data_IF_323556322257
#
_entry.id   IF_323556322257
#
_cell.length_a   1.000
_cell.length_b   1.000
_cell.length_c   1.000
_cell.angle_alpha   90.00
_cell.angle_beta   90.00
_cell.angle_gamma   90.00
#
_symmetry.space_group_name_H-M   'P 1'
#
loop_
_entity.id
_entity.type
_entity.pdbx_description
1 polymer ?
#
# COMPACT_ATOMS: atom_id res chain seq x y z
N UNK A 1 1.32 14.81 -21.79
CA UNK A 1 2.00 14.62 -20.59
C UNK A 1 2.04 15.46 -19.46
N UNK A 2 2.07 15.68 -18.26
CA UNK A 2 2.14 15.87 -16.72
C UNK A 2 3.63 15.83 -16.96
N UNK A 3 4.23 17.20 -17.05
CA UNK A 3 5.89 17.27 -16.47
C UNK A 3 6.33 17.57 -15.19
N UNK A 4 7.20 16.83 -14.33
CA UNK A 4 7.41 17.33 -13.23
C UNK A 4 8.72 18.31 -13.18
N UNK A 5 9.06 18.53 -11.79
CA UNK A 5 10.01 20.04 -12.19
C UNK A 5 11.03 19.17 -11.46
N UNK A 6 12.53 19.15 -11.32
CA UNK A 6 13.37 18.54 -10.45
C UNK A 6 13.43 19.46 -9.91
N UNK A 7 13.27 18.63 -8.14
CA UNK A 7 13.69 18.86 -6.70
C UNK A 7 14.59 20.09 -6.68
N UNK A 8 15.96 19.88 -7.33
CA UNK A 8 16.80 20.39 -6.93
C UNK A 8 17.23 21.80 -8.04
N UNK A 9 16.85 21.59 -9.22
CA UNK A 9 17.32 22.92 -10.01
C UNK A 9 16.17 23.55 -10.57
N UNK A 10 14.79 22.77 -10.59
CA UNK A 10 13.71 23.30 -10.89
C UNK A 10 13.41 23.25 -12.44
N UNK A 11 14.55 22.43 -13.16
CA UNK A 11 14.52 22.18 -14.48
C UNK A 11 13.25 21.66 -14.52
N UNK A 12 12.83 21.24 -15.72
CA UNK A 12 11.85 20.68 -16.08
C UNK A 12 12.03 18.92 -16.59
N UNK A 13 11.56 17.97 -16.21
CA UNK A 13 11.58 16.44 -16.31
C UNK A 13 10.29 15.29 -16.94
N UNK A 14 10.81 14.83 -16.93
CA UNK A 14 9.92 13.56 -17.42
C UNK A 14 10.52 12.47 -16.29
N UNK A 15 9.53 12.43 -15.06
CA UNK A 15 10.41 11.18 -14.37
C UNK A 15 9.78 9.98 -14.38
N UNK A 16 9.08 9.86 -15.66
CA UNK A 16 8.29 8.58 -16.09
C UNK A 16 9.22 7.68 -16.76
N UNK A 17 10.07 8.62 -17.59
CA UNK A 17 11.19 8.44 -18.45
C UNK A 17 12.04 8.39 -18.27
N UNK A 18 12.58 8.95 -17.31
CA UNK A 18 13.95 9.53 -16.77
C UNK A 18 14.50 9.14 -15.80
N UNK A 19 15.38 8.58 -15.67
CA UNK A 19 16.14 8.58 -13.57
C UNK A 19 17.21 9.67 -13.45
N UNK A 20 17.68 10.21 -13.63
CA UNK A 20 17.98 11.25 -13.97
C UNK A 20 18.06 12.77 -14.19
N UNK A 21 17.97 14.01 -13.35
CA UNK A 21 17.97 15.13 -14.07
C UNK A 21 18.95 15.42 -15.38
N UNK A 22 18.45 15.76 -16.59
CA UNK A 22 19.50 16.08 -17.75
C UNK A 22 20.04 17.01 -17.05
N UNK A 23 19.70 17.83 -16.67
CA UNK A 23 20.45 19.81 -15.87
C UNK A 23 21.32 19.48 -14.71
N UNK A 24 21.08 18.67 -13.66
CA UNK A 24 21.78 18.85 -12.68
C UNK A 24 22.25 17.17 -11.91
N UNK A 25 21.92 16.26 -12.46
CA UNK A 25 22.04 14.84 -11.95
C UNK A 25 21.61 14.38 -11.49
N UNK A 26 20.48 15.03 -10.44
CA UNK A 26 19.72 14.62 -9.23
C UNK A 26 18.83 13.21 -9.85
N UNK A 27 18.79 12.24 -8.66
CA UNK A 27 17.80 10.97 -8.99
C UNK A 27 16.33 11.76 -9.39
N UNK A 28 15.15 10.84 -9.30
CA UNK A 28 14.21 11.07 -10.15
C UNK A 28 13.30 10.61 -9.81
N UNK A 29 13.32 9.41 -8.86
CA UNK A 29 13.11 8.16 -8.32
C UNK A 29 11.57 8.58 -7.76
N UNK A 30 12.18 9.40 -6.31
CA UNK A 30 11.06 9.87 -5.61
C UNK A 30 9.78 10.66 -6.16
N UNK A 31 9.95 10.94 -6.80
CA UNK A 31 8.90 12.19 -7.70
C UNK A 31 7.40 10.97 -8.22
N UNK A 32 8.09 9.74 -8.75
CA UNK A 32 7.41 8.65 -9.60
C UNK A 32 6.79 7.95 -7.85
N UNK A 33 7.50 8.08 -6.99
CA UNK A 33 6.21 7.87 -5.64
C UNK A 33 5.13 7.53 -5.34
N UNK A 34 4.18 7.00 -5.46
CA UNK A 34 2.80 6.74 -5.43
C UNK A 34 2.92 7.47 -3.98
N UNK A 35 2.02 8.16 -3.15
CA UNK A 35 1.87 8.46 -1.90
C UNK A 35 1.30 6.83 -1.33
N UNK A 36 1.88 6.76 -0.26
CA UNK A 36 1.50 5.56 1.00
C UNK A 36 0.24 5.24 0.76
N UNK A 37 -0.07 4.01 0.05
CA UNK A 37 -1.64 3.39 -0.01
C UNK A 37 -2.30 3.62 1.68
N UNK A 38 -2.96 4.36 1.91
CA UNK A 38 -4.34 4.12 3.15
C UNK A 38 -4.55 3.48 3.18
N UNK A 39 -4.39 2.04 3.81
CA UNK A 39 -5.02 1.01 4.42
C UNK A 39 -6.32 1.07 4.72
N UNK A 40 -6.49 2.18 5.71
CA UNK A 40 -7.36 2.39 5.74
C UNK A 40 -8.82 2.93 4.69
N UNK A 41 -9.65 2.10 4.94
CA UNK A 41 -11.31 2.03 4.16
C UNK A 41 -11.97 3.31 4.64
N UNK A 42 -11.88 4.47 3.77
CA UNK A 42 -12.69 5.36 4.05
C UNK A 42 -14.24 5.04 5.22
N UNK A 43 -14.79 5.34 5.84
CA UNK A 43 -16.17 5.38 6.85
C UNK A 43 -16.97 4.94 6.09
N UNK A 44 -17.05 5.72 4.79
CA UNK A 44 -18.35 5.71 4.01
C UNK A 44 -18.56 4.49 3.58
N UNK A 45 -17.13 3.52 2.73
CA UNK A 45 -16.56 1.92 2.55
C UNK A 45 -16.88 1.10 2.97
N UNK A 46 -16.54 1.56 4.71
CA UNK A 46 -16.99 0.32 5.68
C UNK A 46 -18.06 -0.11 5.48
N UNK A 47 -17.67 -1.67 5.39
CA UNK A 47 -19.31 -2.70 5.29
C UNK A 47 -19.97 -2.39 6.59
N UNK A 48 -21.62 -2.53 6.51
CA UNK A 48 -22.14 -2.37 7.19
C UNK A 48 -22.70 -3.80 7.84
N UNK A 49 -22.80 -3.41 9.28
CA UNK A 49 -22.96 -4.63 9.81
C UNK A 49 -22.18 -5.42 10.52
N UNK A 50 -20.52 -5.04 10.70
CA UNK A 50 -19.20 -5.29 10.95
C UNK A 50 -19.47 -5.32 12.64
N UNK A 51 -20.21 -4.11 13.52
CA UNK A 51 -19.86 -4.22 14.93
C UNK A 51 -20.32 -5.54 15.49
N UNK A 52 -21.45 -6.62 14.97
CA UNK A 52 -21.44 -7.92 16.13
C UNK A 52 -20.67 -8.98 15.48
N UNK A 53 -19.54 -8.21 14.15
CA UNK A 53 -18.39 -9.39 13.75
C UNK A 53 -17.33 -8.95 14.69
N UNK A 54 -16.81 -8.08 14.20
CA UNK A 54 -16.13 -7.61 15.41
C UNK A 54 -15.78 -7.55 17.22
N UNK A 55 -16.66 -7.67 17.21
CA UNK A 55 -17.01 -8.93 19.08
C UNK A 55 -16.31 -9.97 18.40
N UNK A 56 -14.94 -10.10 19.01
CA UNK A 56 -14.31 -11.14 18.92
C UNK A 56 -15.18 -12.21 19.33
N UNK A 57 -15.08 -13.51 19.30
CA UNK A 57 -15.89 -14.25 19.72
C UNK A 57 -15.19 -14.24 21.29
N UNK A 58 -15.71 -15.26 22.51
CA UNK A 58 -14.76 -15.45 23.36
C UNK A 58 -13.75 -16.18 23.37
N UNK A 59 -12.52 -16.11 23.41
CA UNK A 59 -11.37 -16.46 23.08
C UNK A 59 -12.15 -18.30 23.20
N UNK A 60 -12.49 -18.84 24.46
CA UNK A 60 -12.67 -19.98 24.62
C UNK A 60 -13.30 -20.87 23.55
N UNK A 61 -14.10 -19.67 22.24
CA UNK A 61 -15.12 -20.45 21.71
C UNK A 61 -14.42 -20.71 20.09
N UNK A 62 -13.05 -20.17 20.11
CA UNK A 62 -12.14 -20.04 19.43
C UNK A 62 -11.44 -21.90 19.01
N UNK A 63 -11.92 -22.48 18.30
CA UNK A 63 -11.66 -24.05 18.06
C UNK A 63 -10.29 -23.84 17.17
N UNK A 64 -9.19 -23.81 18.14
CA UNK A 64 -7.94 -23.82 17.66
C UNK A 64 -7.85 -24.83 16.33
N UNK A 65 -7.75 -24.43 15.00
CA UNK A 65 -8.14 -24.64 13.75
C UNK A 65 -7.11 -26.06 13.00
N UNK A 66 -7.72 -27.10 13.31
CA UNK A 66 -7.19 -28.16 12.73
C UNK A 66 -6.33 -29.21 13.26
N UNK A 67 -6.96 -30.87 13.47
CA UNK A 67 -6.03 -31.81 13.64
C UNK A 67 -5.47 -32.20 11.74
N UNK A 68 -4.13 -32.02 11.84
CA UNK A 68 -3.24 -32.97 10.91
C UNK A 68 -3.10 -34.23 10.99
N UNK A 69 -4.41 -34.88 10.63
CA UNK A 69 -3.98 -36.50 10.39
C UNK A 69 -2.50 -36.12 9.01
N UNK A 70 -1.67 -37.05 9.79
CA UNK A 70 -0.59 -37.88 8.71
C UNK A 70 -1.59 -38.89 7.89
N UNK A 71 -1.32 -39.03 6.93
CA UNK A 71 -2.07 -40.44 6.51
C UNK A 71 -0.90 -41.15 6.35
N UNK A 72 -1.44 -42.21 7.17
CA UNK A 72 0.14 -43.34 7.36
C UNK A 72 -0.01 -44.05 6.02
N UNK A 73 1.02 -44.91 5.55
CA UNK A 73 0.66 -45.26 4.44
C UNK A 73 0.36 -47.28 4.59
#
# INVERSE_FOLDING_TARGET
MPYDACPTCRSKVDAVSERYCSTCGVRLDDLEAAPPIDERVPERFRPFGLEEIERSPDIDAIADGGSYEEADA
#
